data_IF_176525676901
#
_entry.id   IF_176525676901
#
_cell.length_a   1.000
_cell.length_b   1.000
_cell.length_c   1.000
_cell.angle_alpha   90.00
_cell.angle_beta   90.00
_cell.angle_gamma   90.00
#
_symmetry.space_group_name_H-M   'P 1'
#
loop_
_entity.id
_entity.type
_entity.pdbx_description
1 polymer ?
#
# COMPACT_ATOMS: atom_id res chain seq x y z
N UNK A 1 -14.50 22.74 10.00
CA UNK A 1 -14.26 22.12 8.83
C UNK A 1 -13.38 22.85 7.30
N UNK A 2 -13.53 23.97 7.41
CA UNK A 2 -12.58 24.48 6.37
C UNK A 2 -11.43 24.27 6.50
N UNK A 3 -10.79 24.61 8.00
CA UNK A 3 -9.25 23.62 8.20
C UNK A 3 -9.17 22.40 8.34
N UNK A 4 -10.00 21.43 8.10
CA UNK A 4 -9.19 20.05 8.02
C UNK A 4 -9.11 19.85 6.67
N UNK A 5 -10.28 20.46 5.65
CA UNK A 5 -9.81 20.27 4.20
C UNK A 5 -8.58 21.43 3.86
N UNK A 6 -8.73 22.45 4.06
CA UNK A 6 -7.21 23.00 4.12
C UNK A 6 -6.07 22.22 4.12
N UNK A 7 -5.72 21.68 5.44
CA UNK A 7 -4.82 20.77 5.89
C UNK A 7 -4.85 19.48 5.11
N UNK A 8 -5.72 19.03 4.76
CA UNK A 8 -5.73 17.69 3.46
C UNK A 8 -5.14 18.03 1.98
N UNK A 9 -5.62 19.01 1.82
CA UNK A 9 -5.31 19.93 0.64
C UNK A 9 -3.76 19.97 0.74
N UNK A 10 -2.93 20.68 1.63
CA UNK A 10 -1.81 20.75 2.03
C UNK A 10 -0.94 19.42 2.22
N UNK A 11 -0.95 18.40 2.50
CA UNK A 11 -0.44 17.03 2.42
C UNK A 11 -0.25 16.58 1.78
N UNK A 12 -1.24 16.78 0.76
CA UNK A 12 -0.82 15.95 -0.75
C UNK A 12 -0.30 17.37 -1.97
N UNK A 13 -0.24 18.24 -1.12
CA UNK A 13 0.40 19.44 -1.95
C UNK A 13 1.83 19.13 -1.31
N UNK A 14 1.86 18.80 -0.29
CA UNK A 14 3.54 18.43 0.17
C UNK A 14 3.97 17.19 -0.48
N UNK A 15 3.25 16.37 -0.37
CA UNK A 15 3.62 14.86 -0.99
C UNK A 15 3.84 15.13 -2.65
N UNK A 16 3.13 15.80 -3.43
CA UNK A 16 3.37 16.01 -4.75
C UNK A 16 4.66 16.37 -5.00
N UNK A 17 5.07 18.03 -4.07
CA UNK A 17 6.34 18.39 -4.47
C UNK A 17 7.46 17.41 -4.01
N UNK A 18 7.46 16.55 -2.94
CA UNK A 18 8.68 15.75 -2.64
C UNK A 18 8.62 14.63 -3.98
N UNK A 19 7.35 14.17 -4.19
CA UNK A 19 7.74 13.31 -5.18
C UNK A 19 8.53 14.08 -6.70
N UNK A 20 8.08 15.25 -6.84
CA UNK A 20 8.46 15.83 -8.10
C UNK A 20 9.77 16.07 -8.13
N UNK A 21 10.48 16.38 -6.49
CA UNK A 21 11.89 16.93 -6.54
C UNK A 21 12.61 15.55 -6.65
N UNK A 22 12.09 14.31 -6.32
CA UNK A 22 12.94 13.32 -6.16
C UNK A 22 12.88 12.79 -7.35
N UNK A 23 12.21 13.09 -8.49
CA UNK A 23 11.95 12.93 -9.90
C UNK A 23 12.96 13.39 -10.73
N UNK A 24 13.30 15.02 -10.32
CA UNK A 24 13.67 15.11 -11.19
C UNK A 24 15.21 15.03 -10.42
N UNK A 25 15.62 14.86 -8.99
CA UNK A 25 17.19 14.39 -8.73
C UNK A 25 17.54 13.23 -9.39
N UNK A 26 16.82 12.22 -9.81
CA UNK A 26 16.88 10.81 -10.27
C UNK A 26 16.66 10.67 -11.91
N UNK A 27 16.21 11.54 -13.17
CA UNK A 27 16.31 12.10 -13.89
C UNK A 27 16.86 11.11 -14.91
N UNK A 28 17.99 11.10 -14.66
CA UNK A 28 18.67 10.17 -15.35
C UNK A 28 19.27 8.69 -14.86
N UNK A 29 19.04 8.76 -14.01
CA UNK A 29 19.11 7.36 -12.55
C UNK A 29 18.20 6.32 -13.44
N UNK A 30 18.78 4.93 -14.12
CA UNK A 30 17.43 3.84 -14.19
C UNK A 30 18.12 2.81 -13.36
N UNK A 31 16.81 1.84 -12.76
CA UNK A 31 17.25 1.08 -12.05
C UNK A 31 16.67 1.45 -10.82
N UNK A 32 16.24 1.00 -9.35
CA UNK A 32 15.62 1.41 -8.20
C UNK A 32 15.69 0.01 -7.47
N UNK A 33 16.78 -0.28 -6.45
CA UNK A 33 17.02 -1.16 -5.22
C UNK A 33 16.34 -0.49 -4.44
N UNK A 34 15.02 -0.77 -3.82
CA UNK A 34 14.42 -0.19 -2.93
C UNK A 34 15.00 -1.14 -1.27
N UNK A 35 15.51 -0.45 -0.21
CA UNK A 35 15.61 -0.54 1.09
C UNK A 35 14.53 -0.86 2.01
N UNK A 36 14.56 -1.56 2.90
CA UNK A 36 13.33 -1.64 3.89
C UNK A 36 12.75 -0.38 4.63
N UNK A 37 13.75 0.54 4.71
CA UNK A 37 13.74 1.89 5.30
C UNK A 37 13.37 2.94 4.03
N UNK A 38 13.64 2.72 3.15
CA UNK A 38 13.15 3.60 2.38
C UNK A 38 11.52 3.16 1.86
N UNK A 39 11.32 1.78 1.72
CA UNK A 39 10.05 1.51 1.70
C UNK A 39 9.01 2.22 2.39
N UNK A 40 9.72 1.88 3.78
CA UNK A 40 8.80 2.05 5.00
C UNK A 40 8.68 4.02 4.94
N UNK A 41 9.59 4.83 4.69
CA UNK A 41 9.66 6.16 4.26
C UNK A 41 8.63 6.69 3.27
N UNK A 42 8.45 6.01 2.45
CA UNK A 42 7.37 6.44 1.37
C UNK A 42 6.19 5.80 1.97
N UNK A 43 6.20 5.19 2.19
CA UNK A 43 4.63 4.56 2.83
C UNK A 43 4.35 5.43 3.41
N UNK A 44 4.96 6.01 4.76
CA UNK A 44 4.91 6.78 5.78
C UNK A 44 4.00 8.04 4.97
N UNK A 45 5.16 8.86 3.66
CA UNK A 45 4.69 9.84 3.05
C UNK A 45 3.31 10.25 1.94
N UNK A 46 3.35 8.51 1.71
CA UNK A 46 1.83 7.72 0.87
C UNK A 46 0.78 8.29 1.55
N UNK A 47 0.74 7.24 2.65
CA UNK A 47 -0.29 7.23 3.69
C UNK A 47 -0.26 8.77 4.27
N UNK A 48 0.48 9.70 4.76
CA UNK A 48 -0.21 11.14 4.79
C UNK A 48 -0.77 11.74 3.78
N UNK A 49 -0.03 11.86 2.45
CA UNK A 49 -0.73 12.55 1.47
C UNK A 49 -1.96 12.09 0.78
N UNK A 50 -1.95 10.94 0.70
CA UNK A 50 -3.28 10.38 -0.36
C UNK A 50 -4.07 9.66 0.76
N UNK A 51 -4.22 9.09 2.13
CA UNK A 51 -5.03 8.17 2.95
C UNK A 51 -5.08 8.48 3.60
N UNK A 52 -4.70 9.85 4.18
CA UNK A 52 -5.10 10.65 4.94
C UNK A 52 -4.48 9.78 6.86
N UNK A 53 -3.58 9.34 6.66
CA UNK A 53 -3.28 8.58 8.03
C UNK A 53 -3.84 7.59 8.12
N UNK A 54 -4.68 7.09 6.98
CA UNK A 54 -5.90 6.13 7.83
C UNK A 54 -5.48 4.74 7.41
N UNK A 55 -4.50 4.10 6.85
CA UNK A 55 -3.76 3.12 7.24
C UNK A 55 -3.24 2.59 8.03
N UNK A 56 -3.61 1.31 8.40
CA UNK A 56 -2.12 0.85 9.85
C UNK A 56 -1.19 0.70 9.01
N UNK A 57 0.10 0.54 10.07
CA UNK A 57 1.35 0.14 9.46
C UNK A 57 1.13 -1.09 9.33
N UNK A 58 1.89 -1.46 8.15
CA UNK A 58 1.84 -3.03 8.11
C UNK A 58 3.34 -3.36 7.96
N UNK A 59 3.71 -4.50 7.94
CA UNK A 59 5.03 -5.19 7.44
C UNK A 59 5.42 -4.89 6.14
N UNK A 60 6.68 -4.20 5.59
CA UNK A 60 7.34 -3.90 4.21
C UNK A 60 8.21 -5.16 3.65
N UNK A 61 7.73 -5.97 2.96
CA UNK A 61 8.82 -7.02 3.29
C UNK A 61 9.68 -6.85 1.10
N UNK A 62 10.82 -6.80 1.18
CA UNK A 62 11.56 -6.36 -0.03
C UNK A 62 11.99 -8.08 -0.59
N UNK A 63 11.63 -8.81 -1.44
CA UNK A 63 12.27 -9.65 -2.20
C UNK A 63 12.03 -9.60 -3.40
N UNK A 64 12.86 -10.74 -3.82
CA UNK A 64 13.06 -11.04 -5.49
C UNK A 64 11.50 -12.05 -5.76
N UNK A 65 11.10 -11.15 -6.73
CA UNK A 65 9.51 -11.61 -7.52
C UNK A 65 9.80 -11.92 -8.62
N UNK A 66 9.32 -12.72 -9.01
CA UNK A 66 9.32 -13.54 -10.49
C UNK A 66 8.38 -13.55 -11.25
N UNK A 67 6.74 -12.76 -11.30
CA UNK A 67 5.91 -12.18 -11.60
C UNK A 67 5.32 -11.20 -11.59
N UNK A 68 5.39 -10.55 -10.37
CA UNK A 68 4.98 -9.16 -9.91
C UNK A 68 5.81 -8.06 -9.40
N UNK A 69 5.80 -7.17 -9.61
CA UNK A 69 6.49 -6.11 -8.91
C UNK A 69 6.26 -5.61 -7.52
N UNK A 70 5.03 -6.28 -6.88
CA UNK A 70 4.63 -5.94 -5.76
C UNK A 70 3.08 -6.95 -5.49
N UNK A 71 2.63 -6.93 -4.16
CA UNK A 71 1.94 -7.72 -3.78
C UNK A 71 1.20 -7.43 -2.23
N UNK A 72 -0.03 -6.89 -2.25
CA UNK A 72 -0.54 -6.90 -0.57
C UNK A 72 -1.00 -8.01 -0.62
N UNK A 73 -1.53 -8.48 0.58
CA UNK A 73 -1.55 -9.54 1.68
C UNK A 73 -2.72 -9.83 2.66
N UNK A 74 -3.38 -10.39 2.41
CA UNK A 74 -4.24 -10.65 4.13
C UNK A 74 -3.85 -12.42 4.07
N UNK A 75 -3.90 -12.63 5.37
CA UNK A 75 -3.65 -13.51 6.21
C UNK A 75 -4.19 -13.98 7.73
N UNK A 76 -4.86 -15.20 7.82
CA UNK A 76 -5.66 -15.34 8.91
C UNK A 76 -5.35 -16.90 9.16
N UNK A 77 -5.33 -17.51 10.37
CA UNK A 77 -5.38 -19.03 10.93
C UNK A 77 -6.52 -19.56 10.90
N UNK A 78 -7.07 -20.34 10.16
CA UNK A 78 -8.37 -21.07 10.21
C UNK A 78 -8.79 -22.29 11.38
N UNK A 79 -7.46 -21.85 11.73
CA UNK A 79 -7.94 -23.08 13.01
C UNK A 79 -8.28 -21.90 14.91
N UNK A 80 -8.06 -20.87 14.52
CA UNK A 80 -8.23 -19.75 15.36
C UNK A 80 -9.80 -18.92 14.82
N UNK A 81 -10.46 -19.59 13.45
CA UNK A 81 -11.59 -18.93 13.42
C UNK A 81 -12.91 -19.18 14.15
N UNK A 82 -13.58 -18.51 14.44
CA UNK A 82 -14.73 -18.88 15.40
C UNK A 82 -15.44 -19.90 14.46
N UNK A 83 -15.64 -20.00 13.30
CA UNK A 83 -16.72 -21.29 12.67
C UNK A 83 -15.94 -21.71 12.01
N UNK A 84 -15.34 -23.14 11.99
CA UNK A 84 -14.64 -23.75 11.40
C UNK A 84 -13.92 -23.16 10.03
N UNK A 85 -13.70 -23.62 8.82
CA UNK A 85 -12.97 -23.24 7.54
C UNK A 85 -13.55 -22.21 6.32
N UNK A 86 -13.07 -20.97 6.62
CA UNK A 86 -13.10 -19.91 5.69
C UNK A 86 -12.77 -20.26 3.96
N UNK A 87 -13.27 -20.03 3.12
CA UNK A 87 -13.07 -19.38 1.66
C UNK A 87 -11.74 -18.36 1.47
N UNK A 88 -10.85 -18.84 1.19
CA UNK A 88 -9.03 -18.26 1.11
C UNK A 88 -9.52 -16.77 0.04
N UNK A 89 -10.82 -17.14 -0.54
CA UNK A 89 -10.51 -15.63 -1.67
C UNK A 89 -11.25 -14.67 -0.99
N UNK A 90 -11.84 -15.03 0.55
CA UNK A 90 -12.97 -13.80 0.99
C UNK A 90 -12.48 -14.10 2.39
N UNK A 91 -12.03 -12.62 3.08
CA UNK A 91 -11.35 -12.47 4.13
C UNK A 91 -12.39 -12.50 5.42
N UNK A 92 -12.64 -13.29 6.08
CA UNK A 92 -13.53 -13.58 6.95
C UNK A 92 -13.03 -12.32 8.38
N UNK A 93 -13.56 -11.35 8.37
CA UNK A 93 -13.38 -10.33 9.23
C UNK A 93 -13.80 -10.10 10.25
N UNK A 94 -15.13 -10.89 10.47
CA UNK A 94 -15.62 -10.72 11.60
C UNK A 94 -15.40 -12.09 13.13
N UNK A 95 -14.86 -12.82 11.97
CA UNK A 95 -14.09 -14.46 12.78
C UNK A 95 -13.08 -14.61 12.91
N UNK A 96 -11.88 -13.90 12.05
CA UNK A 96 -10.79 -14.71 12.41
C UNK A 96 -9.87 -13.10 12.33
N UNK A 97 -8.67 -13.06 13.11
CA UNK A 97 -7.61 -11.99 13.06
C UNK A 97 -7.37 -12.02 11.99
N UNK A 98 -6.61 -10.78 11.27
CA UNK A 98 -6.54 -10.27 10.34
C UNK A 98 -5.30 -10.06 9.72
N UNK A 99 -3.82 -10.49 9.71
CA UNK A 99 -2.82 -9.95 9.30
C UNK A 99 -2.58 -9.25 8.18
N UNK A 100 -2.19 -8.41 7.82
CA UNK A 100 -1.69 -7.59 6.43
C UNK A 100 -0.48 -7.23 6.33
N UNK A 101 0.49 -7.56 4.60
CA UNK A 101 1.67 -7.09 4.85
C UNK A 101 1.44 -6.72 3.17
N UNK A 102 2.83 -5.79 2.99
CA UNK A 102 2.99 -5.58 1.42
C UNK A 102 3.77 -6.30 1.04
N UNK A 103 4.24 -6.76 -0.12
CA UNK A 103 5.95 -7.39 -0.43
C UNK A 103 6.38 -6.96 -1.73
N UNK A 104 7.32 -6.46 -1.87
CA UNK A 104 7.66 -5.29 -2.85
C UNK A 104 9.19 -6.34 -3.67
N UNK A 105 9.14 -5.77 -5.05
CA UNK A 105 10.40 -6.62 -5.72
C UNK A 105 11.36 -5.71 -5.00
N UNK A 106 12.71 -6.48 -5.40
CA UNK A 106 14.19 -5.81 -4.58
C UNK A 106 14.52 -4.70 -6.25
N UNK A 107 13.95 -4.37 -7.21
CA UNK A 107 14.57 -4.51 -8.11
C UNK A 107 13.73 -3.90 -9.16
N UNK A 108 13.58 -2.34 -9.67
CA UNK A 108 12.57 -1.89 -10.48
C UNK A 108 13.81 -1.40 -11.53
N UNK A 109 12.81 -1.21 -12.64
CA UNK A 109 13.42 -0.65 -13.62
C UNK A 109 13.74 0.86 -13.43
N UNK A 110 12.95 2.38 -12.70
CA UNK A 110 13.07 2.61 -12.73
C UNK A 110 12.37 3.51 -10.95
N UNK A 111 12.69 4.24 -9.96
CA UNK A 111 12.13 4.92 -9.20
C UNK A 111 10.43 5.34 -8.81
N UNK A 112 10.12 5.54 -10.19
CA UNK A 112 8.78 5.70 -10.34
C UNK A 112 8.00 4.70 -10.09
N UNK A 113 8.59 3.45 -11.47
CA UNK A 113 7.83 2.28 -11.00
C UNK A 113 7.90 1.55 -9.57
N UNK A 114 8.55 1.75 -8.80
CA UNK A 114 8.98 1.80 -7.19
C UNK A 114 7.77 2.17 -6.64
N UNK A 115 7.25 3.19 -6.91
CA UNK A 115 6.58 4.44 -5.82
C UNK A 115 4.84 4.21 -6.52
N UNK A 116 4.95 3.88 -7.90
CA UNK A 116 3.95 3.57 -8.23
C UNK A 116 3.10 1.86 -7.89
N UNK A 117 3.96 1.30 -7.90
CA UNK A 117 3.62 0.03 -7.24
C UNK A 117 3.67 -0.10 -6.15
N UNK A 118 4.01 1.05 -4.77
CA UNK A 118 3.95 0.85 -4.01
C UNK A 118 2.68 1.48 -3.27
N UNK A 119 2.23 2.92 -3.65
CA UNK A 119 1.12 3.03 -4.00
C UNK A 119 -0.32 2.21 -4.83
N UNK A 120 -0.12 1.52 -5.80
CA UNK A 120 -1.18 0.56 -5.86
C UNK A 120 -1.10 -0.42 -5.01
N UNK A 121 -0.24 -1.21 -4.39
CA UNK A 121 -0.67 -2.15 -3.22
C UNK A 121 -1.08 -1.12 -2.02
N UNK A 122 -0.80 -0.17 -1.78
CA UNK A 122 -1.47 0.39 -0.84
C UNK A 122 -3.00 0.89 -0.81
N UNK A 123 -3.75 1.32 -2.00
CA UNK A 123 -4.90 1.07 -2.55
C UNK A 123 -5.58 -0.54 -1.93
N UNK A 124 -4.78 -1.52 -2.24
CA UNK A 124 -5.06 -2.61 -1.74
C UNK A 124 -5.41 -2.64 -0.60
N UNK A 125 -4.23 -2.48 0.40
CA UNK A 125 -4.31 -2.87 1.57
C UNK A 125 -5.90 -1.35 2.44
N UNK A 126 -5.88 -0.20 1.79
CA UNK A 126 -7.13 0.40 2.04
C UNK A 126 -7.89 -0.55 1.90
N UNK A 127 -8.50 -0.58 0.58
CA UNK A 127 -9.59 -1.83 0.47
C UNK A 127 -10.01 -2.80 1.27
N UNK A 128 -8.76 -3.58 1.69
CA UNK A 128 -8.79 -4.60 2.94
C UNK A 128 -9.51 -3.88 3.86
N UNK A 129 -8.92 -3.18 4.85
CA UNK A 129 -8.29 -2.40 5.85
C UNK A 129 -9.42 -1.29 6.10
N UNK A 130 -9.52 -0.46 5.85
CA UNK A 130 -10.42 0.56 5.95
C UNK A 130 -12.66 0.54 5.06
N UNK A 131 -12.13 -0.83 3.76
CA UNK A 131 -13.44 -0.81 3.30
C UNK A 131 -14.25 -2.18 3.29
N UNK A 132 -12.99 -2.98 4.31
CA UNK A 132 -13.57 -3.66 4.39
C UNK A 132 -13.91 -5.48 3.10
N UNK A 133 -13.15 -4.66 2.23
CA UNK A 133 -14.12 -5.41 1.03
C UNK A 133 -13.10 -7.09 0.64
N UNK A 134 -13.92 -7.92 0.80
CA UNK A 134 -13.39 -8.89 1.24
C UNK A 134 -12.65 -9.81 -0.17
N UNK A 135 -12.97 -9.09 -1.19
CA UNK A 135 -12.23 -9.42 -2.30
C UNK A 135 -11.03 -9.04 -3.27
N UNK A 136 -10.80 -7.78 -2.46
CA UNK A 136 -9.82 -6.73 -2.81
C UNK A 136 -9.09 -6.86 -4.11
N UNK A 137 -9.76 -6.86 -5.15
CA UNK A 137 -9.48 -6.84 -6.56
C UNK A 137 -9.40 -5.34 -7.39
N UNK A 138 -9.17 -5.51 -8.30
CA UNK A 138 -9.27 -4.27 -9.37
C UNK A 138 -11.08 -3.80 -9.55
N UNK A 139 -11.66 -3.44 -8.38
CA UNK A 139 -13.12 -3.37 -8.75
C UNK A 139 -13.60 -1.73 -8.74
N UNK A 140 -14.55 -1.55 -8.17
CA UNK A 140 -14.77 -0.23 -8.13
C UNK A 140 -14.54 0.75 -7.02
N UNK A 141 -14.12 -0.26 -5.84
CA UNK A 141 -13.52 0.42 -4.96
C UNK A 141 -12.14 0.80 -5.14
N UNK A 142 -11.07 -0.23 -5.63
CA UNK A 142 -9.96 0.17 -5.99
C UNK A 142 -10.06 1.56 -7.08
N UNK A 143 -10.96 1.27 -8.02
CA UNK A 143 -10.87 2.44 -8.35
C UNK A 143 -11.31 3.95 -8.56
N UNK A 144 -11.98 4.26 -7.30
CA UNK A 144 -12.38 5.20 -7.03
C UNK A 144 -11.27 6.06 -6.20
N UNK A 145 -9.73 5.39 -6.50
CA UNK A 145 -8.66 6.05 -5.90
C UNK A 145 -8.37 6.97 -6.95
#
# INVERSE_FOLDING_TARGET
MKQIKKKKYSQRKALKIKLENTLTRRKNITGFKPTTTQANYWFRHLNTGLFNNKLPIVPLYILRMTSDWGRCWANWDNRKCRKGTYDQNVIPYDKCEIDFAIELHSNYPTWRDFIETLAHEMVHLYQMTILEDPYSNHNANFFAF
#
